data_IF_024645307801
#
_entry.id   IF_024645307801
#
_cell.length_a   1.000
_cell.length_b   1.000
_cell.length_c   1.000
_cell.angle_alpha   90.00
_cell.angle_beta   90.00
_cell.angle_gamma   90.00
#
_symmetry.space_group_name_H-M   'P 1'
#
loop_
_entity.id
_entity.type
_entity.pdbx_description
1 polymer ?
#
# COMPACT_ATOMS: atom_id res chain seq x y z
N UNK A 1 -18.96 14.95 30.78
CA UNK A 1 -17.60 14.84 29.63
C UNK A 1 -17.61 13.43 29.22
N UNK A 2 -17.65 13.03 27.92
CA UNK A 2 -17.38 12.28 26.79
C UNK A 2 -16.25 11.86 26.55
N UNK A 3 -15.04 12.09 26.94
CA UNK A 3 -13.51 12.20 26.30
C UNK A 3 -13.39 12.25 25.27
N UNK A 4 -13.88 12.87 24.14
CA UNK A 4 -13.65 13.69 22.87
C UNK A 4 -13.07 14.72 22.84
N UNK A 5 -12.34 15.04 22.06
CA UNK A 5 -12.11 16.72 21.89
C UNK A 5 -12.98 16.94 21.20
N UNK A 6 -12.98 18.37 21.37
CA UNK A 6 -14.21 19.60 19.92
C UNK A 6 -13.32 20.87 19.31
N UNK A 7 -11.78 20.92 20.13
CA UNK A 7 -10.92 22.16 19.59
C UNK A 7 -9.90 21.59 19.76
N UNK A 8 -8.41 21.65 18.87
CA UNK A 8 -7.39 21.15 18.88
C UNK A 8 -6.32 22.23 18.66
N UNK A 9 -5.83 22.84 19.46
CA UNK A 9 -4.96 23.88 19.60
C UNK A 9 -3.30 23.26 19.40
N UNK A 10 -2.89 23.97 18.31
CA UNK A 10 -1.40 23.75 18.18
C UNK A 10 -1.11 23.55 16.48
N UNK A 11 -0.02 23.95 15.99
CA UNK A 11 0.13 24.30 14.63
C UNK A 11 0.69 22.67 14.48
N UNK A 12 -0.03 22.13 13.08
CA UNK A 12 -0.05 20.75 12.63
C UNK A 12 -0.98 19.89 13.37
N UNK A 13 -1.97 19.97 14.24
CA UNK A 13 -2.91 19.00 15.23
C UNK A 13 -4.00 19.68 14.45
N UNK A 14 -4.68 18.36 13.90
CA UNK A 14 -6.03 17.86 13.31
C UNK A 14 -7.38 17.74 13.98
N UNK A 15 -8.39 17.87 14.64
CA UNK A 15 -9.71 17.11 14.99
C UNK A 15 -9.79 15.95 14.00
N UNK A 16 -9.82 15.27 14.20
CA UNK A 16 -9.90 13.68 13.36
C UNK A 16 -10.54 12.73 14.73
N UNK A 17 -12.12 12.69 14.15
CA UNK A 17 -12.98 11.28 14.80
C UNK A 17 -13.30 11.84 16.23
N UNK A 18 -13.34 13.12 17.10
CA UNK A 18 -13.24 13.61 18.53
C UNK A 18 -11.57 13.29 19.03
N UNK A 19 -10.74 13.19 18.09
CA UNK A 19 -9.08 13.43 18.88
C UNK A 19 -8.30 14.07 18.29
N UNK A 20 -7.08 14.63 18.94
CA UNK A 20 -6.53 15.61 18.31
C UNK A 20 -4.92 15.11 17.71
N UNK A 21 -4.93 15.18 16.34
CA UNK A 21 -3.74 14.06 15.60
C UNK A 21 -2.61 14.98 15.15
N UNK A 22 -1.61 14.90 15.39
CA UNK A 22 -0.18 15.23 14.65
C UNK A 22 -0.36 14.54 13.24
N UNK A 23 -0.61 15.94 12.51
CA UNK A 23 -0.66 15.72 10.29
C UNK A 23 0.63 15.29 10.19
N UNK A 24 1.55 15.40 10.79
CA UNK A 24 3.15 15.10 10.35
C UNK A 24 3.43 13.91 10.83
N UNK A 25 2.92 13.44 11.74
CA UNK A 25 3.29 11.84 12.36
C UNK A 25 1.84 10.87 12.11
N UNK A 26 2.10 9.74 12.05
CA UNK A 26 1.07 8.49 12.66
C UNK A 26 0.20 8.52 13.44
N UNK A 27 -0.93 8.57 14.01
CA UNK A 27 -1.64 8.21 12.54
C UNK A 27 -2.37 9.57 12.10
N UNK A 28 -2.24 10.38 12.45
CA UNK A 28 -2.57 11.44 12.12
C UNK A 28 -2.58 11.96 10.58
N UNK A 29 -1.46 11.95 9.80
CA UNK A 29 -0.87 12.05 8.48
C UNK A 29 -1.97 11.11 7.58
N UNK A 30 -1.87 9.82 8.18
CA UNK A 30 -2.65 9.31 7.45
C UNK A 30 -4.50 9.55 6.55
N UNK A 31 -5.01 10.93 7.43
CA UNK A 31 -5.76 11.09 7.23
C UNK A 31 -5.67 12.61 6.75
N UNK A 32 -5.11 13.52 7.23
CA UNK A 32 -4.78 15.13 6.98
C UNK A 32 -3.35 15.14 6.91
N UNK A 33 -3.31 15.73 5.86
CA UNK A 33 -1.53 16.27 5.91
C UNK A 33 -1.21 17.80 5.92
N UNK A 34 -2.21 18.89 6.22
CA UNK A 34 -2.21 19.96 7.06
C UNK A 34 -3.66 19.55 7.41
N UNK A 35 -3.13 20.66 8.87
CA UNK A 35 -4.33 21.25 9.65
C UNK A 35 -4.05 22.48 9.36
N UNK A 36 -5.38 23.29 9.31
CA UNK A 36 -6.05 24.64 9.76
C UNK A 36 -5.95 25.22 11.34
N UNK A 37 -6.04 26.25 11.20
CA UNK A 37 -5.85 26.82 12.66
C UNK A 37 -6.50 26.49 13.45
N UNK A 38 -7.95 26.29 13.55
CA UNK A 38 -9.27 25.77 14.03
C UNK A 38 -8.88 24.33 14.29
N UNK A 39 -8.05 23.63 14.15
CA UNK A 39 -8.00 22.13 14.26
C UNK A 39 -8.48 21.82 12.96
N UNK A 40 -9.42 22.29 11.93
CA UNK A 40 -9.74 21.19 10.75
C UNK A 40 -8.37 21.39 9.89
N UNK A 41 -8.93 19.87 9.36
CA UNK A 41 -8.06 19.20 8.17
C UNK A 41 -8.48 20.01 6.83
N UNK A 42 -7.40 20.70 6.35
CA UNK A 42 -7.00 21.25 5.21
C UNK A 42 -6.84 20.96 4.50
N UNK A 43 -6.04 19.89 4.15
CA UNK A 43 -5.34 18.80 2.99
C UNK A 43 -5.70 17.46 3.36
N UNK A 44 -6.70 16.60 2.96
CA UNK A 44 -6.61 15.31 3.12
C UNK A 44 -5.77 14.23 2.34
N UNK A 45 -5.47 13.14 3.09
CA UNK A 45 -4.27 12.02 2.57
C UNK A 45 -4.71 11.83 1.48
N UNK A 46 -5.92 11.65 1.52
CA UNK A 46 -6.58 10.64 -0.13
C UNK A 46 -6.74 11.29 -1.33
N UNK A 47 -6.64 13.11 -0.75
CA UNK A 47 -6.54 13.89 -2.13
C UNK A 47 -7.96 14.26 -1.97
N UNK A 48 -8.75 13.84 -1.25
CA UNK A 48 -10.05 14.44 -1.50
C UNK A 48 -10.37 16.20 -0.68
N UNK A 49 -11.05 16.48 -1.00
CA UNK A 49 -11.59 18.16 -0.35
C UNK A 49 -12.34 17.76 0.73
N UNK A 50 -11.83 18.58 1.83
CA UNK A 50 -12.22 18.38 3.48
C UNK A 50 -13.89 19.28 3.35
N UNK A 51 -14.86 18.52 3.65
CA UNK A 51 -16.07 19.10 3.31
C UNK A 51 -16.77 18.12 4.81
N UNK A 52 -17.74 18.95 5.47
CA UNK A 52 -18.52 18.53 6.60
C UNK A 52 -17.72 17.88 8.10
N UNK A 53 -16.55 18.68 8.32
CA UNK A 53 -15.73 18.29 9.39
C UNK A 53 -15.02 17.02 9.31
N UNK A 54 -14.84 16.46 8.28
CA UNK A 54 -14.12 15.43 7.65
C UNK A 54 -13.51 15.54 6.26
N UNK A 55 -12.39 14.27 6.19
CA UNK A 55 -11.90 14.08 4.67
C UNK A 55 -13.26 12.81 4.22
N UNK A 56 -13.54 13.30 2.99
CA UNK A 56 -14.38 12.11 2.66
C UNK A 56 -14.18 10.85 2.05
N UNK A 57 -14.56 9.45 2.09
CA UNK A 57 -13.91 8.53 1.78
C UNK A 57 -13.50 8.40 0.50
N UNK A 58 -12.65 7.63 -0.64
CA UNK A 58 -12.62 6.90 -1.68
C UNK A 58 -13.35 5.94 -1.50
N UNK A 59 -14.00 4.90 -2.63
CA UNK A 59 -14.83 4.08 -3.35
C UNK A 59 -13.50 3.06 -2.40
N UNK A 60 -14.04 1.46 -1.72
CA UNK A 60 -13.69 0.70 -1.67
C UNK A 60 -12.44 0.30 -2.62
N UNK A 61 -11.51 -0.57 -1.54
CA UNK A 61 -9.85 -0.18 -2.25
C UNK A 61 -9.15 0.58 -2.32
N UNK A 62 -9.79 1.81 -2.29
CA UNK A 62 -8.73 3.07 -3.33
C UNK A 62 -8.63 4.03 -1.58
N UNK A 63 -7.14 3.57 -1.37
CA UNK A 63 -5.94 4.81 -0.34
C UNK A 63 -6.01 6.01 -0.91
N UNK A 64 -6.39 6.26 -2.27
CA UNK A 64 -6.71 7.92 -2.66
C UNK A 64 -7.38 8.16 -4.14
N UNK A 65 -8.21 9.04 -4.56
CA UNK A 65 -9.37 9.21 -5.13
C UNK A 65 -9.31 10.43 -5.61
N UNK A 66 -9.57 11.71 -7.22
CA UNK A 66 -9.53 12.45 -7.89
C UNK A 66 -10.60 13.29 -6.76
N UNK A 67 -9.84 14.63 -6.49
CA UNK A 67 -10.77 15.75 -5.86
C UNK A 67 -12.11 15.36 -6.48
N UNK A 68 -13.11 15.39 -5.10
CA UNK A 68 -14.76 15.45 -5.81
C UNK A 68 -15.27 13.99 -6.81
N UNK A 69 -14.04 13.51 -6.68
CA UNK A 69 -14.90 11.49 -7.29
C UNK A 69 -14.47 11.00 -6.64
N UNK A 70 -15.03 10.13 -5.62
CA UNK A 70 -14.75 9.13 -4.99
C UNK A 70 -14.62 8.22 -5.07
N UNK A 71 -15.33 7.41 -6.72
CA UNK A 71 -15.30 6.69 -7.48
C UNK A 71 -13.57 6.25 -8.13
N UNK A 72 -13.62 7.55 -8.87
CA UNK A 72 -11.81 7.63 -9.40
C UNK A 72 -10.60 7.85 -8.93
N UNK A 73 -10.20 6.57 -8.67
CA UNK A 73 -9.03 6.11 -7.42
C UNK A 73 -7.44 6.19 -8.88
N UNK A 74 -6.90 6.99 -7.89
CA UNK A 74 -5.65 7.74 -8.33
C UNK A 74 -4.41 6.41 -7.43
N UNK A 75 -4.84 6.25 -6.86
CA UNK A 75 -4.10 4.89 -5.55
C UNK A 75 -4.96 3.87 -4.90
N UNK A 76 -4.47 2.88 -5.44
CA UNK A 76 -5.32 1.77 -4.57
C UNK A 76 -4.56 1.24 -3.39
N UNK A 77 -5.27 0.70 -1.83
CA UNK A 77 -4.87 0.02 -0.83
C UNK A 77 -3.77 -1.46 -1.44
N UNK A 78 -3.20 -1.81 -0.05
CA UNK A 78 -2.28 -2.92 -0.44
C UNK A 78 -3.18 -4.07 -0.52
N UNK A 79 -2.96 -5.24 -1.54
CA UNK A 79 -3.67 -6.11 -1.76
C UNK A 79 -4.80 -6.18 -2.93
N UNK A 80 -4.59 -4.61 -3.68
CA UNK A 80 -5.14 -4.64 -4.56
C UNK A 80 -4.32 -3.67 -5.47
N UNK A 81 -5.02 -3.79 -6.91
CA UNK A 81 -4.35 -3.44 -8.40
C UNK A 81 -5.52 -1.82 -8.94
N UNK A 82 -4.42 -0.96 -9.90
CA UNK A 82 -5.23 -0.16 -10.63
C UNK A 82 -5.40 0.12 -11.85
N UNK A 83 -6.19 -0.64 -12.31
CA UNK A 83 -7.03 -0.92 -13.94
C UNK A 83 -7.37 0.32 -14.13
N UNK A 84 -6.68 0.84 -14.75
CA UNK A 84 -7.60 2.75 -15.15
C UNK A 84 -7.61 3.17 -14.15
N UNK A 85 -8.57 3.63 -13.42
CA UNK A 85 -9.13 4.13 -12.43
C UNK A 85 -10.22 3.42 -11.13
N UNK A 86 -10.25 2.17 -11.19
CA UNK A 86 -10.31 1.64 -10.52
C UNK A 86 -9.73 0.48 -9.45
N UNK A 87 -10.22 0.48 -8.51
CA UNK A 87 -9.43 -0.79 -7.46
C UNK A 87 -9.23 -2.47 -7.70
N UNK A 88 -9.02 -2.93 -7.81
CA UNK A 88 -9.81 -4.65 -7.79
C UNK A 88 -8.63 -5.09 -6.90
N UNK A 89 -9.16 -6.09 -5.94
CA UNK A 89 -8.34 -7.08 -5.21
C UNK A 89 -7.45 -7.86 -5.98
N UNK A 90 -6.32 -8.43 -5.81
CA UNK A 90 -5.24 -9.22 -6.55
C UNK A 90 -5.50 -10.48 -7.07
N UNK A 91 -6.66 -10.92 -5.93
CA UNK A 91 -7.07 -12.23 -6.07
C UNK A 91 -8.67 -12.00 -7.35
N UNK A 92 -8.87 -10.90 -7.57
CA UNK A 92 -9.99 -10.74 -8.49
C UNK A 92 -9.74 -10.43 -10.25
N UNK A 93 -10.52 -10.78 -11.14
CA UNK A 93 -10.34 -10.58 -12.24
C UNK A 93 -10.43 -8.95 -13.02
N UNK A 94 -10.25 -8.13 -14.10
CA UNK A 94 -10.84 -7.09 -14.55
C UNK A 94 -11.18 -6.86 -15.62
N UNK A 95 -12.07 -6.38 -16.40
CA UNK A 95 -12.11 -5.95 -17.31
C UNK A 95 -12.09 -4.55 -17.68
N UNK A 96 -11.58 -3.68 -16.66
CA UNK A 96 -11.45 -2.09 -17.16
C UNK A 96 -10.37 -1.68 -17.52
N UNK A 97 -11.40 -1.05 -19.15
CA UNK A 97 -10.15 -0.65 -19.85
C UNK A 97 -10.54 -1.25 -21.23
N UNK A 98 -9.18 -1.16 -21.85
CA UNK A 98 -8.80 -2.43 -23.28
C UNK A 98 -8.43 -3.92 -21.85
N UNK A 99 -7.57 -3.47 -20.97
CA UNK A 99 -6.55 -4.70 -20.79
C UNK A 99 -7.40 -5.10 -20.14
N UNK A 100 -7.59 -6.65 -20.28
CA UNK A 100 -8.28 -7.98 -19.28
C UNK A 100 -7.04 -8.27 -18.29
N UNK A 101 -7.24 -8.23 -17.02
CA UNK A 101 -6.55 -8.48 -16.30
C UNK A 101 -6.72 -9.59 -14.84
N UNK A 102 -6.23 -10.93 -15.00
CA UNK A 102 -6.80 -12.08 -14.09
C UNK A 102 -5.90 -11.59 -13.24
N UNK A 103 -6.72 -12.09 -12.00
CA UNK A 103 -6.08 -11.87 -10.36
C UNK A 103 -5.71 -13.58 -10.19
N UNK A 104 -4.60 -13.34 -9.09
CA UNK A 104 -3.80 -14.62 -8.45
C UNK A 104 -4.90 -15.32 -7.23
N UNK A 105 -4.74 -16.18 -7.15
CA UNK A 105 -6.03 -16.81 -5.57
C UNK A 105 -5.04 -16.68 -4.21
N UNK A 106 -5.38 -16.81 -3.70
CA UNK A 106 -4.58 -15.85 -1.97
C UNK A 106 -3.29 -14.76 -2.54
N UNK A 107 -3.34 -14.15 -3.25
CA UNK A 107 -2.68 -13.06 -3.13
C UNK A 107 -2.96 -12.03 -2.44
N UNK A 108 -2.05 -11.50 -1.74
CA UNK A 108 -2.70 -10.03 -0.81
C UNK A 108 -1.27 -9.01 -1.15
N UNK A 109 -0.53 -9.13 -2.40
CA UNK A 109 0.05 -7.95 -2.69
C UNK A 109 0.73 -8.56 -4.35
N UNK A 110 0.61 -7.50 -4.99
CA UNK A 110 0.51 -7.76 -6.02
C UNK A 110 0.60 -6.61 -7.41
N UNK A 111 1.50 -6.63 -8.45
CA UNK A 111 1.56 -5.57 -9.35
C UNK A 111 0.35 -6.13 -11.00
N UNK A 112 -0.19 -5.00 -11.24
CA UNK A 112 -0.93 -5.02 -13.00
C UNK A 112 0.19 -5.17 -13.60
N UNK A 113 -0.49 -5.62 -14.74
CA UNK A 113 0.78 -6.10 -15.93
C UNK A 113 0.38 -4.89 -16.80
N UNK A 114 1.18 -4.31 -17.72
CA UNK A 114 1.16 -3.75 -18.85
C UNK A 114 0.29 -3.33 -19.33
N UNK A 115 -0.19 -4.62 -20.18
CA UNK A 115 -1.24 -4.75 -21.02
C UNK A 115 -2.38 -5.57 -20.38
N UNK A 116 -3.10 -6.53 -21.40
CA UNK A 116 -3.74 -7.86 -20.73
C UNK A 116 -3.06 -8.76 -19.94
N UNK A 117 -3.15 -9.51 -18.84
CA UNK A 117 -2.44 -10.63 -18.64
C UNK A 117 -2.97 -10.51 -17.36
N UNK A 118 -2.08 -11.60 -16.28
CA UNK A 118 -2.26 -12.29 -14.93
C UNK A 118 -1.31 -10.77 -14.59
N UNK A 119 -1.98 -10.52 -13.02
CA UNK A 119 -1.14 -9.80 -12.29
C UNK A 119 -0.17 -10.34 -11.28
N UNK A 120 1.60 -10.03 -11.44
CA UNK A 120 2.12 -10.57 -10.71
C UNK A 120 1.86 -10.59 -9.24
N UNK A 121 1.99 -11.79 -8.85
CA UNK A 121 1.99 -11.84 -7.54
C UNK A 121 3.01 -11.51 -6.50
N UNK A 122 3.29 -11.24 -5.84
CA UNK A 122 4.54 -10.81 -4.55
C UNK A 122 4.97 -11.24 -3.40
N UNK A 123 3.42 -11.34 -2.41
CA UNK A 123 2.86 -12.49 -1.25
C UNK A 123 1.53 -13.05 -1.29
N UNK A 124 1.87 -14.41 -1.20
CA UNK A 124 0.57 -14.91 -1.03
C UNK A 124 0.32 -15.60 0.59
N UNK A 125 -1.03 -15.62 0.85
CA UNK A 125 -1.54 -16.32 2.50
C UNK A 125 -1.19 -17.43 2.01
N UNK A 126 -0.65 -18.39 2.77
CA UNK A 126 -0.30 -19.94 2.60
C UNK A 126 -1.66 -20.04 3.68
N UNK A 127 -2.65 -20.77 3.34
CA UNK A 127 -3.74 -21.08 3.18
C UNK A 127 -4.16 -21.03 5.00
N UNK A 128 -5.16 -21.24 5.38
CA UNK A 128 -5.76 -20.85 6.41
C UNK A 128 -4.99 -22.03 7.45
N UNK A 129 -4.56 -21.74 8.42
CA UNK A 129 -4.26 -22.20 9.45
C UNK A 129 -5.85 -22.99 10.54
N UNK A 130 -6.30 -23.92 10.08
CA UNK A 130 -7.16 -24.74 10.78
C UNK A 130 -7.58 -24.23 12.17
N UNK A 131 -8.15 -23.65 12.95
CA UNK A 131 -8.05 -22.84 13.96
C UNK A 131 -8.35 -23.70 15.29
N UNK A 132 -8.31 -25.44 14.87
CA UNK A 132 -8.39 -26.64 15.83
C UNK A 132 -6.66 -27.27 16.07
N UNK A 133 -5.67 -26.61 15.48
CA UNK A 133 -4.23 -26.83 15.57
C UNK A 133 -4.00 -25.96 16.47
N UNK A 134 -3.22 -26.77 17.75
CA UNK A 134 -2.57 -25.99 18.84
C UNK A 134 -1.23 -25.55 18.47
N UNK A 135 -1.73 -23.74 18.30
CA UNK A 135 -0.26 -23.09 18.39
C UNK A 135 1.04 -23.68 18.05
N UNK A 136 1.57 -24.15 16.81
CA UNK A 136 3.10 -24.19 16.86
C UNK A 136 3.64 -22.52 16.33
N UNK A 137 4.06 -22.33 17.05
CA UNK A 137 5.11 -20.79 16.54
C UNK A 137 5.36 -21.03 14.95
N UNK A 138 4.89 -20.94 14.05
CA UNK A 138 5.49 -20.50 12.62
C UNK A 138 6.17 -19.70 12.36
N UNK A 139 7.20 -19.22 13.07
CA UNK A 139 8.02 -18.31 12.19
C UNK A 139 8.70 -18.70 10.98
N UNK A 140 8.18 -18.39 9.98
CA UNK A 140 8.49 -19.08 8.27
C UNK A 140 7.81 -17.89 7.85
N UNK A 141 8.35 -17.09 7.44
CA UNK A 141 7.89 -16.30 5.71
C UNK A 141 8.93 -17.83 4.83
N UNK A 142 8.30 -17.93 3.72
CA UNK A 142 8.56 -18.94 2.93
C UNK A 142 10.01 -18.72 2.71
N UNK A 143 10.88 -19.30 2.59
CA UNK A 143 12.17 -18.95 2.46
C UNK A 143 12.32 -19.66 0.67
N UNK A 144 11.35 -19.44 0.15
CA UNK A 144 11.16 -20.33 -1.33
C UNK A 144 11.14 -18.73 -2.25
N UNK A 145 12.57 -18.35 -2.48
CA UNK A 145 13.02 -18.12 -3.58
C UNK A 145 14.34 -17.54 -3.73
N UNK A 146 15.42 -19.00 -3.21
CA UNK A 146 16.88 -18.29 -3.83
C UNK A 146 17.11 -19.42 -4.92
N UNK A 147 16.34 -19.86 -5.73
CA UNK A 147 17.30 -20.66 -6.98
C UNK A 147 18.53 -19.73 -6.75
N UNK A 148 19.81 -20.79 -6.71
CA UNK A 148 21.35 -20.44 -6.54
C UNK A 148 21.80 -19.35 -7.99
N UNK A 149 22.20 -18.13 -7.65
CA UNK A 149 22.89 -17.57 -7.84
C UNK A 149 24.34 -18.35 -7.67
N UNK A 150 24.62 -19.17 -8.74
CA UNK A 150 25.70 -19.89 -9.28
C UNK A 150 27.21 -19.11 -9.19
N UNK A 151 27.66 -18.42 -8.14
CA UNK A 151 28.81 -17.48 -8.15
C UNK A 151 29.78 -18.07 -9.27
N UNK A 152 29.87 -17.91 -10.40
CA UNK A 152 31.54 -18.85 -11.15
C UNK A 152 32.36 -17.62 -10.85
N UNK A 153 33.02 -17.93 -9.75
CA UNK A 153 33.92 -17.48 -9.70
C UNK A 153 35.36 -17.44 -10.89
N UNK A 154 35.20 -16.54 -11.56
CA UNK A 154 36.37 -16.07 -12.86
C UNK A 154 37.13 -16.00 -11.72
N UNK A 155 38.58 -16.71 -11.95
CA UNK A 155 39.76 -16.55 -10.93
C UNK A 155 39.94 -15.79 -12.98
N UNK A 156 40.66 -14.72 -12.34
CA UNK A 156 41.26 -14.03 -13.50
C UNK A 156 42.49 -13.92 -12.55
N UNK A 157 43.34 -15.70 -13.22
CA UNK A 157 44.53 -15.45 -13.18
C UNK A 157 45.37 -14.56 -13.57
N UNK A 158 45.48 -13.45 -12.54
CA UNK A 158 46.56 -12.26 -13.00
C UNK A 158 48.08 -12.74 -13.20
N UNK A 159 48.26 -13.40 -14.71
CA UNK A 159 49.22 -13.13 -14.89
C UNK A 159 50.76 -11.96 -14.95
N UNK A 160 51.10 -12.78 -13.38
CA UNK A 160 52.55 -11.99 -13.55
C UNK A 160 53.91 -12.38 -13.94
N UNK A 161 54.47 -12.04 -15.32
CA UNK A 161 55.25 -11.97 -16.04
C UNK A 161 55.97 -10.44 -16.58
N UNK A 162 56.66 -10.55 -15.61
CA UNK A 162 58.02 -9.81 -16.31
C UNK A 162 58.77 -8.50 -16.77
N UNK A 163 59.44 -7.60 -16.22
CA UNK A 163 60.38 -7.66 -16.02
C UNK A 163 61.60 -8.06 -17.74
N UNK A 164 62.16 -6.93 -17.96
CA UNK A 164 63.46 -7.14 -18.68
C UNK A 164 63.00 -6.75 -20.40
N UNK A 165 62.92 -5.34 -21.05
CA UNK A 165 63.90 -4.45 -21.73
C UNK A 165 63.66 -2.72 -21.68
#
# INVERSE_FOLDING_TARGET
SGGVCTVCTGANYALLSGGCYNTKVLPGMAVCTQAGSNGECKTCANGQTYANNNCPACAEGCSACNAGQTQQCTKCLAGYYLPNSKCFKCTADSNEGSNAITGVPNCVSCAPPTTSGTVTCYATQSPSVNPTDPSVNKTGLSSGAIVGISIAVIAVVGGLVGFLC
#
